data_IF_984241620933
#
_entry.id   IF_984241620933
#
_cell.length_a   1.000
_cell.length_b   1.000
_cell.length_c   1.000
_cell.angle_alpha   90.00
_cell.angle_beta   90.00
_cell.angle_gamma   90.00
#
_symmetry.space_group_name_H-M   'P 1'
#
loop_
_entity.id
_entity.type
_entity.pdbx_description
1 polymer ?
#
# COMPACT_ATOMS: atom_id res chain seq x y z
N UNK A 1 -11.49 -5.69 -7.10
CA UNK A 1 -11.86 -5.19 -8.56
C UNK A 1 -9.72 -5.69 -8.39
N UNK A 2 -9.84 -6.51 -9.74
CA UNK A 2 -8.81 -6.89 -10.29
C UNK A 2 -7.49 -5.97 -10.91
N UNK A 3 -5.92 -5.28 -10.29
CA UNK A 3 -5.37 -4.50 -10.72
C UNK A 3 -4.16 -4.97 -11.46
N UNK A 4 -3.16 -4.10 -11.57
CA UNK A 4 -1.78 -4.34 -11.62
C UNK A 4 -0.86 -3.89 -11.19
N UNK A 5 -1.24 -3.42 -9.81
CA UNK A 5 -0.44 -3.20 -8.44
C UNK A 5 -1.04 -2.08 -7.88
N UNK A 6 -0.65 -2.18 -6.09
CA UNK A 6 -1.37 -1.79 -5.40
C UNK A 6 -0.42 -1.17 -4.52
N UNK A 7 -0.73 -0.22 -3.54
CA UNK A 7 -0.08 0.53 -2.83
C UNK A 7 -0.03 0.09 -1.38
N UNK A 8 0.86 0.56 -0.48
CA UNK A 8 1.11 -0.18 0.43
C UNK A 8 0.59 0.38 1.95
N UNK A 9 -0.29 1.35 1.67
CA UNK A 9 -1.05 2.16 2.47
C UNK A 9 -2.52 1.14 3.78
N UNK A 10 -3.01 0.08 3.13
CA UNK A 10 -3.46 -0.39 3.89
C UNK A 10 -3.94 -1.91 2.78
N UNK A 11 -2.98 -2.82 3.32
CA UNK A 11 -2.43 -4.09 2.03
C UNK A 11 -2.57 -5.12 2.73
N UNK A 12 -3.07 -6.27 2.52
CA UNK A 12 -2.84 -7.58 3.10
C UNK A 12 -2.15 -8.08 1.68
N UNK A 13 -1.09 -8.50 2.47
CA UNK A 13 -0.02 -9.89 1.62
C UNK A 13 -0.21 -11.48 2.27
N UNK A 14 -0.63 -12.32 0.85
CA UNK A 14 -0.39 -13.66 1.03
C UNK A 14 1.39 -14.02 1.33
N UNK A 15 1.68 -14.70 2.22
CA UNK A 15 3.14 -14.94 2.84
C UNK A 15 3.72 -15.53 2.04
N UNK A 16 3.22 -16.41 1.32
CA UNK A 16 3.76 -17.35 0.12
C UNK A 16 4.02 -16.68 -1.03
N UNK A 17 3.50 -15.60 -1.50
CA UNK A 17 4.13 -14.50 -2.73
C UNK A 17 6.09 -14.44 -2.19
N UNK A 18 6.11 -13.45 -1.02
CA UNK A 18 7.50 -13.49 -0.45
C UNK A 18 8.40 -14.74 -0.70
N UNK A 19 7.96 -15.69 -0.49
CA UNK A 19 8.57 -17.17 -0.19
C UNK A 19 9.11 -17.69 -1.86
N UNK A 20 8.29 -16.56 -2.96
CA UNK A 20 8.47 -16.72 -4.33
C UNK A 20 9.38 -16.18 -4.74
N UNK A 21 9.39 -14.68 -4.44
CA UNK A 21 10.65 -13.72 -5.02
C UNK A 21 11.76 -13.52 -4.02
N UNK A 22 12.94 -13.71 -4.93
CA UNK A 22 14.00 -12.67 -3.84
C UNK A 22 13.82 -11.73 -3.19
N UNK A 23 14.59 -12.09 -1.70
CA UNK A 23 14.38 -10.47 -1.00
C UNK A 23 15.54 -9.57 -1.71
N UNK A 24 14.77 -7.80 -1.40
CA UNK A 24 14.77 -7.22 -1.83
C UNK A 24 13.55 -6.37 -2.38
N UNK A 25 12.28 -6.88 -1.94
CA UNK A 25 11.34 -6.54 -2.32
C UNK A 25 10.52 -5.31 -2.75
N UNK A 26 11.03 -4.59 -1.90
CA UNK A 26 10.09 -2.86 -1.86
C UNK A 26 11.87 -1.73 -1.78
N UNK A 27 11.44 -1.41 -3.21
CA UNK A 27 12.95 -0.90 -4.00
C UNK A 27 12.17 0.47 -4.71
N UNK A 28 12.99 2.09 -4.75
CA UNK A 28 12.54 2.68 -5.13
C UNK A 28 13.57 2.94 -6.36
N UNK A 29 13.29 2.76 -7.25
CA UNK A 29 13.85 3.05 -8.92
C UNK A 29 13.96 4.15 -9.19
N UNK A 30 14.92 4.95 -8.82
CA UNK A 30 14.85 6.24 -10.07
C UNK A 30 16.22 7.09 -10.65
N UNK A 31 16.11 6.46 -11.29
CA UNK A 31 17.45 5.34 -12.38
C UNK A 31 17.77 6.21 -13.71
N UNK A 32 18.32 6.14 -14.48
CA UNK A 32 18.65 6.38 -16.00
C UNK A 32 18.87 5.69 -16.70
N UNK A 33 18.58 4.79 -17.67
CA UNK A 33 19.08 3.52 -18.38
C UNK A 33 18.55 3.69 -19.82
N UNK A 34 20.07 4.25 -20.54
CA UNK A 34 19.79 4.84 -21.89
C UNK A 34 19.86 3.48 -22.83
N UNK A 35 20.42 1.68 -22.36
CA UNK A 35 19.92 0.83 -22.84
C UNK A 35 18.51 0.11 -22.97
N UNK A 36 17.61 0.81 -22.03
CA UNK A 36 16.13 0.86 -22.10
C UNK A 36 15.42 1.44 -22.55
N UNK A 37 15.96 2.92 -23.07
CA UNK A 37 15.27 3.58 -23.42
C UNK A 37 14.70 5.21 -22.52
N UNK A 38 15.45 5.00 -21.53
CA UNK A 38 15.21 6.47 -20.63
C UNK A 38 14.55 6.28 -19.16
N UNK A 39 14.47 6.90 -18.80
CA UNK A 39 14.86 7.00 -16.87
C UNK A 39 13.84 5.98 -16.49
N UNK A 40 14.19 4.94 -15.92
CA UNK A 40 13.30 4.21 -14.65
C UNK A 40 12.79 4.58 -13.15
N UNK A 41 11.65 5.23 -13.47
CA UNK A 41 11.46 5.61 -12.32
C UNK A 41 9.60 5.44 -11.74
N UNK A 42 10.19 3.93 -10.47
CA UNK A 42 9.23 3.35 -9.72
C UNK A 42 8.69 3.85 -8.63
N UNK A 43 8.14 3.88 -7.60
CA UNK A 43 7.86 3.48 -6.50
C UNK A 43 8.25 1.88 -5.36
N UNK A 44 8.85 2.36 -4.59
CA UNK A 44 8.88 0.42 -3.60
C UNK A 44 7.57 -0.15 -4.04
N UNK A 45 6.20 0.01 -4.05
CA UNK A 45 5.11 -0.59 -4.12
C UNK A 45 4.69 -1.23 -5.83
N UNK A 46 5.21 -0.50 -6.82
CA UNK A 46 4.73 -0.56 -7.80
C UNK A 46 6.22 -1.39 -8.65
N UNK A 47 6.94 -1.20 -8.29
CA UNK A 47 8.68 -1.98 -8.46
C UNK A 47 8.31 -3.69 -7.68
N UNK A 48 8.07 -3.43 -6.37
CA UNK A 48 7.56 -4.75 -6.09
C UNK A 48 6.16 -5.52 -6.67
N UNK A 49 5.33 -4.83 -7.32
CA UNK A 49 3.87 -5.29 -7.89
C UNK A 49 4.33 -5.84 -9.15
N UNK A 50 5.57 -5.62 -9.84
CA UNK A 50 5.86 -5.82 -10.99
C UNK A 50 6.52 -7.28 -11.12
N UNK A 51 7.61 -7.27 -10.33
CA UNK A 51 8.53 -8.50 -9.77
C UNK A 51 7.21 -9.52 -9.30
N UNK A 52 6.23 -9.41 -8.78
CA UNK A 52 5.89 -10.27 -8.12
C UNK A 52 4.58 -11.01 -9.20
N UNK A 53 4.48 -9.81 -10.07
CA UNK A 53 3.40 -10.56 -11.45
C UNK A 53 4.00 -11.21 -12.54
N UNK A 54 5.44 -10.93 -12.20
CA UNK A 54 6.54 -11.82 -12.93
C UNK A 54 6.61 -13.50 -12.07
N UNK A 55 6.45 -12.94 -11.34
CA UNK A 55 6.38 -14.72 -10.13
C UNK A 55 5.13 -14.88 -10.72
N UNK A 56 3.99 -14.83 -11.19
CA UNK A 56 2.81 -15.43 -11.04
C UNK A 56 2.00 -14.58 -9.79
N UNK A 57 2.17 -13.55 -9.52
CA UNK A 57 1.14 -12.92 -8.19
C UNK A 57 0.36 -12.22 -9.23
N UNK A 58 -1.31 -12.32 -8.61
CA UNK A 58 -2.26 -11.61 -8.68
C UNK A 58 -2.53 -10.19 -7.40
N UNK A 59 -3.10 -9.10 -8.08
CA UNK A 59 -3.90 -8.15 -7.60
C UNK A 59 -5.43 -7.74 -7.35
N UNK A 60 -5.87 -7.05 -6.68
CA UNK A 60 -6.99 -7.05 -5.61
C UNK A 60 -7.25 -6.23 -5.37
N UNK A 61 -7.85 -4.79 -5.39
CA UNK A 61 -8.84 -3.74 -4.46
C UNK A 61 -9.86 -4.56 -3.51
N UNK A 62 -10.34 -4.02 -2.47
CA UNK A 62 -11.62 -4.80 -2.04
C UNK A 62 -12.17 -3.13 -1.85
N UNK A 63 -12.96 -2.53 -2.08
CA UNK A 63 -13.43 -1.80 -2.55
C UNK A 63 -14.76 -1.62 -1.14
N UNK A 64 -15.10 -2.33 -0.80
CA UNK A 64 -16.14 -2.32 0.43
C UNK A 64 -15.23 -2.00 1.67
N UNK A 65 -13.56 -2.30 1.56
CA UNK A 65 -13.13 -2.01 2.82
C UNK A 65 -12.68 -0.44 2.93
N UNK A 66 -13.40 0.15 3.53
CA UNK A 66 -13.39 2.01 3.98
C UNK A 66 -11.96 1.87 5.00
N UNK A 67 -11.13 2.69 4.52
CA UNK A 67 -9.55 3.36 5.09
C UNK A 67 -10.16 4.98 5.33
N UNK A 68 -9.09 5.16 6.71
CA UNK A 68 -9.34 6.87 6.12
C UNK A 68 -7.87 7.02 6.49
N UNK A 69 -7.38 8.51 5.87
CA UNK A 69 -5.99 8.64 5.48
C UNK A 69 -5.69 10.05 6.84
N UNK A 70 -4.87 9.27 7.77
CA UNK A 70 -4.63 10.10 8.57
C UNK A 70 -3.44 11.07 8.15
N UNK A 71 -3.45 12.57 8.33
CA UNK A 71 -2.19 13.39 8.37
C UNK A 71 -1.84 13.24 9.51
N UNK A 72 -0.39 13.17 9.94
CA UNK A 72 0.18 13.00 10.90
C UNK A 72 0.21 14.81 11.98
N UNK A 73 0.47 15.45 10.93
CA UNK A 73 1.18 16.75 11.08
C UNK A 73 0.05 17.64 12.13
N UNK A 74 -1.33 17.16 11.60
CA UNK A 74 -2.79 17.88 11.83
C UNK A 74 -3.73 17.12 13.17
N UNK A 75 -4.06 15.48 12.32
CA UNK A 75 -4.76 14.75 13.40
C UNK A 75 -5.53 14.57 12.68
N UNK A 76 -6.10 14.78 11.78
CA UNK A 76 -6.98 14.91 10.96
C UNK A 76 -6.78 13.45 10.24
N UNK A 77 -8.24 13.15 10.12
CA UNK A 77 -8.71 11.77 9.12
C UNK A 77 -9.11 12.07 8.33
N UNK A 78 -8.84 12.14 6.80
CA UNK A 78 -9.60 12.25 5.76
C UNK A 78 -10.76 10.72 5.54
N UNK A 79 -11.12 10.83 5.22
CA UNK A 79 -12.43 9.62 4.95
C UNK A 79 -13.44 10.34 4.16
N UNK A 80 -14.16 8.96 3.80
CA UNK A 80 -15.74 9.53 2.38
C UNK A 80 -17.00 10.19 3.34
N UNK A 81 -17.01 10.53 3.91
CA UNK A 81 -17.81 11.31 4.65
C UNK A 81 -17.42 12.85 4.94
N UNK A 82 -18.68 13.75 4.27
CA UNK A 82 -18.29 15.02 4.02
C UNK A 82 -17.46 16.06 5.07
N UNK A 83 -16.89 15.85 5.76
CA UNK A 83 -16.37 16.75 7.71
C UNK A 83 -15.59 15.73 7.92
N UNK A 84 -13.90 16.63 8.07
CA UNK A 84 -13.02 15.60 8.55
C UNK A 84 -12.62 15.38 10.00
N UNK A 85 -13.01 14.54 10.37
CA UNK A 85 -12.78 13.88 12.31
C UNK A 85 -11.83 14.13 12.67
N UNK A 86 -11.31 14.49 13.81
CA UNK A 86 -10.09 14.25 14.41
C UNK A 86 -9.95 12.65 14.71
N UNK A 87 -8.78 11.77 14.74
CA UNK A 87 -8.56 10.27 14.72
C UNK A 87 -8.48 10.28 16.55
N UNK A 88 -9.40 9.30 16.71
CA UNK A 88 -9.89 8.89 18.45
C UNK A 88 -9.20 7.35 17.94
N UNK A 89 -8.23 7.40 18.93
CA UNK A 89 -7.62 5.88 19.62
C UNK A 89 -8.52 4.69 19.61
N UNK A 90 -8.95 3.93 18.80
CA UNK A 90 -9.80 2.57 18.89
C UNK A 90 -9.90 1.85 20.31
N UNK A 91 -8.77 2.05 20.68
CA UNK A 91 -8.34 1.36 22.50
C UNK A 91 -8.63 2.26 23.63
N UNK A 92 -8.98 3.64 23.30
CA UNK A 92 -9.66 4.40 24.40
C UNK A 92 -10.81 3.87 24.33
N UNK A 93 -11.67 3.25 23.77
CA UNK A 93 -13.12 2.79 23.65
C UNK A 93 -13.22 1.36 24.31
N UNK A 94 -12.39 0.50 24.95
CA UNK A 94 -11.84 -0.32 25.24
C UNK A 94 -11.54 -0.89 27.00
N UNK A 95 -11.43 0.49 27.01
CA UNK A 95 -11.03 0.96 28.94
C UNK A 95 -12.64 0.68 29.56
N UNK A 96 -13.23 0.80 28.98
CA UNK A 96 -14.99 0.50 29.85
C UNK A 96 -15.43 -0.61 30.01
N UNK A 97 -15.18 -1.85 29.74
CA UNK A 97 -15.22 -3.72 29.84
C UNK A 97 -14.14 -4.15 30.79
N UNK A 98 -14.67 -4.24 31.85
CA UNK A 98 -14.23 -4.57 33.23
C UNK A 98 -15.60 -6.12 33.58
#
# INVERSE_FOLDING_TARGET
>A
MECNGIAMGCTLWRMELFRRIPPTWFVTVSDWFPEQGGVAAMTQDLHFCRKAREAGGRFAVDCRVKVGYLDPATGIVYYESASPQPFVDPREGLSGRS
#
